data_IF_814800749076
#
_entry.id   IF_814800749076
#
_cell.length_a   1.000
_cell.length_b   1.000
_cell.length_c   1.000
_cell.angle_alpha   90.00
_cell.angle_beta   90.00
_cell.angle_gamma   90.00
#
_symmetry.space_group_name_H-M   'P 1'
#
loop_
_entity.id
_entity.type
_entity.pdbx_description
1 polymer ?
#
# COMPACT_ATOMS: atom_id res chain seq x y z
N UNK A 1 28.54 -22.26 12.65
CA UNK A 1 28.73 -23.34 11.49
C UNK A 1 26.70 -23.34 11.06
N UNK A 2 26.30 -22.61 10.16
CA UNK A 2 25.05 -23.02 9.44
C UNK A 2 25.09 -24.07 8.50
N UNK A 3 24.67 -24.84 8.88
CA UNK A 3 24.59 -26.50 8.23
C UNK A 3 23.93 -25.74 6.50
N UNK A 4 25.07 -26.19 5.88
CA UNK A 4 24.56 -26.24 4.69
C UNK A 4 23.12 -26.62 3.78
N UNK A 5 23.25 -27.80 4.51
CA UNK A 5 21.74 -28.80 4.26
C UNK A 5 20.35 -27.63 4.92
N UNK A 6 20.62 -26.48 6.28
CA UNK A 6 19.54 -26.02 6.85
C UNK A 6 19.25 -24.73 5.62
N UNK A 7 20.30 -24.15 4.31
CA UNK A 7 20.34 -23.31 3.65
C UNK A 7 19.66 -24.03 2.72
N UNK A 8 19.98 -24.89 2.24
CA UNK A 8 19.20 -25.05 1.08
C UNK A 8 17.82 -26.00 1.21
N UNK A 9 17.26 -25.96 2.23
CA UNK A 9 15.93 -26.11 2.87
C UNK A 9 15.44 -25.02 2.85
N UNK A 10 15.77 -24.02 3.38
CA UNK A 10 15.27 -22.77 3.09
C UNK A 10 14.72 -22.14 1.96
N UNK A 11 16.16 -22.15 1.07
CA UNK A 11 16.01 -21.86 -0.48
C UNK A 11 14.42 -22.69 -1.46
N UNK A 12 14.66 -23.78 -1.24
CA UNK A 12 13.88 -24.91 -1.68
C UNK A 12 12.43 -24.31 -0.88
N UNK A 13 12.34 -24.02 0.21
CA UNK A 13 11.13 -23.73 0.88
C UNK A 13 10.26 -22.30 0.35
N UNK A 14 11.16 -21.17 0.32
CA UNK A 14 11.35 -19.52 -0.23
C UNK A 14 10.92 -20.08 -1.89
N UNK A 15 11.40 -21.08 -2.84
CA UNK A 15 11.43 -21.05 -3.95
C UNK A 15 9.56 -21.95 -4.16
N UNK A 16 9.37 -22.54 -3.60
CA UNK A 16 7.71 -22.76 -3.69
C UNK A 16 6.59 -21.73 -3.09
N UNK A 17 7.32 -20.80 -2.15
CA UNK A 17 6.08 -19.54 -2.29
C UNK A 17 6.17 -18.62 -3.29
N UNK A 18 6.91 -18.88 -4.13
CA UNK A 18 7.21 -17.80 -5.24
C UNK A 18 5.85 -18.28 -6.44
N UNK A 19 4.90 -17.75 -6.78
CA UNK A 19 3.82 -17.93 -7.86
C UNK A 19 5.27 -18.72 -9.20
N UNK A 20 4.54 -19.16 -10.06
CA UNK A 20 5.28 -19.51 -11.25
C UNK A 20 5.41 -18.78 -12.18
N UNK A 21 4.48 -17.43 -12.46
CA UNK A 21 4.85 -16.09 -13.41
C UNK A 21 6.13 -15.54 -12.97
N UNK A 22 6.33 -15.17 -11.57
CA UNK A 22 7.59 -14.69 -10.95
C UNK A 22 8.71 -15.37 -10.93
N UNK A 23 8.94 -16.66 -11.39
CA UNK A 23 10.06 -17.41 -12.03
C UNK A 23 10.73 -17.25 -12.58
N UNK A 24 9.82 -16.64 -13.86
CA UNK A 24 10.49 -16.27 -15.14
C UNK A 24 11.40 -15.76 -15.20
N UNK A 25 12.81 -16.28 -15.21
CA UNK A 25 14.03 -14.99 -15.70
C UNK A 25 13.79 -14.11 -17.73
N UNK A 26 13.78 -12.68 -17.63
CA UNK A 26 13.32 -12.21 -18.55
C UNK A 26 14.68 -11.67 -18.72
N UNK A 27 14.81 -11.26 -20.11
CA UNK A 27 15.90 -10.04 -20.40
C UNK A 27 15.48 -8.98 -20.04
N UNK A 28 16.58 -8.11 -19.16
CA UNK A 28 16.20 -6.44 -19.52
C UNK A 28 16.13 -5.71 -20.56
N UNK A 29 15.93 -6.13 -22.15
CA UNK A 29 15.71 -5.60 -22.81
C UNK A 29 13.69 -5.51 -22.43
N UNK A 30 13.21 -7.19 -22.75
CA UNK A 30 12.02 -7.34 -22.60
C UNK A 30 11.48 -6.05 -21.65
N UNK A 31 12.13 -6.51 -19.99
CA UNK A 31 11.81 -5.04 -19.16
C UNK A 31 11.42 -3.82 -19.47
N UNK A 32 12.36 -3.07 -20.41
CA UNK A 32 12.58 -1.80 -20.86
C UNK A 32 11.36 -1.83 -21.68
N UNK A 33 10.90 -2.53 -22.74
CA UNK A 33 9.85 -2.75 -23.61
C UNK A 33 8.57 -2.92 -22.51
N UNK A 34 8.49 -3.64 -21.96
CA UNK A 34 6.93 -3.69 -20.90
C UNK A 34 7.02 -2.57 -19.76
N UNK A 35 8.27 -1.79 -19.55
CA UNK A 35 8.00 -0.48 -19.31
C UNK A 35 7.68 0.81 -20.13
N UNK A 36 8.10 0.97 -21.32
CA UNK A 36 7.23 1.49 -22.56
C UNK A 36 6.15 1.58 -22.77
N UNK A 37 5.57 0.30 -22.80
CA UNK A 37 4.07 -0.07 -23.14
C UNK A 37 3.76 0.31 -21.28
N UNK A 38 3.71 0.49 -20.16
CA UNK A 38 3.41 0.47 -19.11
C UNK A 38 4.50 1.26 -17.86
N UNK A 39 4.49 2.64 -18.41
CA UNK A 39 5.42 3.40 -17.07
C UNK A 39 4.83 3.19 -15.47
N UNK A 40 3.97 2.82 -15.01
CA UNK A 40 3.15 2.14 -14.02
C UNK A 40 4.25 1.41 -13.08
N UNK A 41 4.86 0.07 -14.05
CA UNK A 41 5.94 -0.86 -13.35
C UNK A 41 6.81 -0.02 -12.37
N UNK A 42 7.55 0.92 -12.84
CA UNK A 42 8.39 1.83 -12.48
C UNK A 42 8.36 2.49 -11.34
N UNK A 43 6.57 2.44 -10.68
CA UNK A 43 6.33 3.36 -9.56
C UNK A 43 7.21 2.74 -8.39
N UNK A 44 7.44 3.95 -8.14
CA UNK A 44 8.64 4.22 -6.66
C UNK A 44 7.16 3.64 -5.49
N UNK A 45 7.37 2.83 -4.10
CA UNK A 45 6.83 2.81 -3.35
C UNK A 45 5.79 4.48 -2.70
N UNK A 46 6.33 5.25 -2.70
CA UNK A 46 5.21 6.49 -2.48
C UNK A 46 4.19 6.36 -3.60
N UNK A 47 4.60 6.64 -4.95
CA UNK A 47 3.56 6.38 -6.03
C UNK A 47 2.50 5.34 -5.75
N UNK A 48 3.15 4.15 -5.56
CA UNK A 48 1.89 3.12 -5.30
C UNK A 48 1.30 3.25 -4.20
N UNK A 49 1.47 3.36 -3.04
CA UNK A 49 0.40 4.27 -2.12
C UNK A 49 -0.26 5.48 -2.16
N UNK A 50 0.36 6.25 -3.13
CA UNK A 50 -0.69 7.52 -3.34
C UNK A 50 -1.63 6.95 -4.12
N UNK A 51 -1.24 6.18 -5.40
CA UNK A 51 -2.47 5.59 -6.13
C UNK A 51 -3.46 4.56 -5.38
N UNK A 52 -3.29 4.10 -4.22
CA UNK A 52 -4.20 3.01 -3.50
C UNK A 52 -5.02 4.05 -2.68
N UNK A 53 -4.76 5.18 -2.07
CA UNK A 53 -5.55 5.88 -1.74
C UNK A 53 -6.32 6.96 -2.95
N UNK A 54 -6.09 7.19 -4.16
CA UNK A 54 -6.59 7.73 -5.36
C UNK A 54 -7.70 6.65 -5.58
N UNK A 55 -7.16 5.50 -5.52
CA UNK A 55 -8.17 4.23 -5.87
C UNK A 55 -9.02 4.08 -5.23
N UNK A 56 -9.12 3.86 -4.03
CA UNK A 56 -10.19 3.96 -3.07
C UNK A 56 -11.10 5.15 -2.83
N UNK A 57 -10.57 6.09 -3.15
CA UNK A 57 -10.97 7.91 -3.07
C UNK A 57 -11.66 7.81 -1.50
N UNK A 58 -12.71 8.86 -1.96
CA UNK A 58 -13.38 9.21 -0.48
C UNK A 58 -14.29 9.46 -0.64
N UNK A 59 -15.49 9.43 0.47
CA UNK A 59 -16.94 9.79 0.36
C UNK A 59 -16.82 10.53 1.60
N UNK A 60 -17.82 11.45 1.38
CA UNK A 60 -18.67 12.17 2.24
C UNK A 60 -19.45 11.36 3.45
N UNK A 61 -19.22 11.96 4.72
CA UNK A 61 -20.19 11.76 5.69
C UNK A 61 -21.08 12.83 5.87
N UNK A 62 -22.28 12.46 5.97
CA UNK A 62 -23.07 13.86 6.24
C UNK A 62 -23.45 13.67 7.79
N UNK A 63 -22.93 12.80 8.33
CA UNK A 63 -23.45 13.23 10.06
C UNK A 63 -22.60 13.95 10.70
N UNK A 64 -21.42 14.30 10.05
CA UNK A 64 -19.57 15.10 10.25
C UNK A 64 -19.71 16.27 9.94
N UNK A 65 -19.95 15.74 8.65
CA UNK A 65 -20.21 16.92 7.28
C UNK A 65 -18.44 17.13 6.90
N UNK A 66 -17.93 15.72 6.97
CA UNK A 66 -16.35 15.61 6.62
C UNK A 66 -16.29 14.55 5.43
N UNK A 67 -15.55 15.02 4.80
CA UNK A 67 -14.90 14.21 3.85
C UNK A 67 -13.78 13.02 4.60
N UNK A 68 -14.31 11.49 3.88
CA UNK A 68 -13.12 10.91 4.83
C UNK A 68 -12.72 9.63 3.64
N UNK A 69 -11.56 9.42 3.79
CA UNK A 69 -11.09 8.16 3.07
C UNK A 69 -11.58 6.99 3.33
N UNK A 70 -11.83 6.39 2.33
CA UNK A 70 -12.45 5.23 2.35
C UNK A 70 -12.08 4.19 2.64
N UNK A 71 -10.66 3.74 3.18
CA UNK A 71 -10.27 3.17 4.11
C UNK A 71 -10.44 3.55 5.22
N UNK A 72 -10.77 4.78 5.69
CA UNK A 72 -10.85 5.14 6.76
C UNK A 72 -12.46 4.51 7.68
N UNK A 73 -13.25 5.04 6.60
CA UNK A 73 -14.85 4.74 7.00
C UNK A 73 -15.28 3.39 7.06
N UNK A 74 -14.84 2.26 5.96
CA UNK A 74 -15.13 0.95 5.97
C UNK A 74 -13.95 0.21 6.23
N UNK A 75 -14.22 -0.18 7.47
CA UNK A 75 -13.37 -1.77 8.14
C UNK A 75 -14.03 -3.01 7.49
N UNK A 76 -13.30 -3.90 6.74
CA UNK A 76 -13.47 -4.95 6.55
C UNK A 76 -13.34 -5.84 7.19
N UNK A 77 -12.83 -5.62 8.76
CA UNK A 77 -13.05 -6.83 9.74
C UNK A 77 -13.86 -5.97 11.01
N UNK A 78 -14.78 -5.26 10.61
CA UNK A 78 -15.69 -4.90 11.68
C UNK A 78 -17.29 -4.79 10.95
N UNK A 79 -17.11 -5.74 10.06
CA UNK A 79 -18.39 -5.16 9.02
C UNK A 79 -19.43 -4.30 8.64
N UNK A 80 -17.83 -3.46 8.55
CA UNK A 80 -18.14 -1.60 7.66
C UNK A 80 -18.06 -0.72 8.65
N UNK A 81 -18.43 -1.37 9.86
CA UNK A 81 -18.17 -0.21 10.60
C UNK A 81 -17.18 1.36 10.68
N UNK A 82 -17.65 1.91 10.89
CA UNK A 82 -16.30 3.00 10.83
C UNK A 82 -15.61 3.02 12.60
N UNK A 83 -14.18 3.31 12.13
CA UNK A 83 -13.18 2.98 13.35
C UNK A 83 -12.36 4.08 13.58
N UNK A 84 -12.59 4.98 12.82
CA UNK A 84 -12.24 6.54 13.16
C UNK A 84 -13.17 7.33 12.91
N UNK A 85 -13.20 8.28 14.23
CA UNK A 85 -14.34 8.99 14.53
C UNK A 85 -13.87 10.36 14.84
N UNK A 86 -14.03 11.42 14.56
CA UNK A 86 -13.91 12.69 14.95
C UNK A 86 -13.46 13.69 14.12
N UNK A 87 -13.23 14.80 14.00
CA UNK A 87 -12.33 15.49 13.17
C UNK A 87 -11.10 15.60 13.14
N UNK A 88 -10.27 15.65 14.16
CA UNK A 88 -9.34 15.57 14.32
C UNK A 88 -8.07 14.16 13.79
N UNK A 89 -9.08 13.01 13.80
CA UNK A 89 -8.58 11.85 13.45
C UNK A 89 -8.40 12.08 11.52
N UNK A 90 -9.26 12.40 11.21
CA UNK A 90 -9.57 12.85 9.56
C UNK A 90 -8.60 13.49 9.20
N UNK A 91 -8.48 14.66 9.88
CA UNK A 91 -7.48 15.66 9.29
C UNK A 91 -6.17 15.10 9.46
N UNK A 92 -5.69 14.25 10.43
CA UNK A 92 -4.49 13.84 10.76
C UNK A 92 -4.60 12.61 9.47
N UNK A 93 -5.01 11.65 9.10
CA UNK A 93 -5.29 10.93 7.73
C UNK A 93 -5.20 11.98 6.85
N UNK A 94 -6.05 12.71 6.56
CA UNK A 94 -5.67 13.49 5.43
C UNK A 94 -4.27 14.15 5.23
N UNK A 95 -3.44 14.39 6.35
CA UNK A 95 -2.52 15.06 6.38
C UNK A 95 -1.28 14.24 5.83
N UNK A 96 -1.40 12.77 6.69
CA UNK A 96 -0.42 11.62 6.28
C UNK A 96 -0.56 11.62 4.62
N UNK A 97 -2.10 11.46 3.90
CA UNK A 97 -2.45 10.81 2.55
C UNK A 97 -1.51 11.97 1.94
N UNK A 98 -1.71 13.45 1.99
CA UNK A 98 -0.59 14.90 1.45
C UNK A 98 0.75 14.39 1.49
N UNK A 99 1.47 14.46 2.27
CA UNK A 99 2.47 13.79 2.56
C UNK A 99 3.19 12.70 1.55
N UNK A 100 2.09 11.48 1.55
CA UNK A 100 2.45 10.84 0.72
C UNK A 100 2.30 10.98 -0.72
N UNK A 101 1.00 11.87 -1.03
CA UNK A 101 1.23 11.99 -2.46
C UNK A 101 2.36 13.30 -2.53
N UNK A 102 2.72 14.15 -1.72
CA UNK A 102 3.87 15.00 -2.41
C UNK A 102 4.96 13.93 -2.46
N UNK A 103 5.29 13.05 -1.39
CA UNK A 103 6.61 12.07 -1.60
C UNK A 103 6.10 12.00 -3.30
N UNK A 104 5.52 11.16 -3.60
CA UNK A 104 4.88 10.66 -5.06
C UNK A 104 5.28 11.39 -5.83
N UNK A 105 5.18 12.76 -6.13
CA UNK A 105 5.83 13.91 -6.48
C UNK A 105 6.87 14.39 -6.91
N UNK A 106 7.94 13.64 -5.77
CA UNK A 106 9.44 13.92 -5.48
C UNK A 106 9.70 15.34 -4.88
N UNK A 107 8.51 15.65 -4.23
CA UNK A 107 8.37 17.45 -3.26
C UNK A 107 9.42 17.39 -1.97
N UNK A 108 10.21 16.36 -1.56
CA UNK A 108 11.03 15.78 -0.52
C UNK A 108 10.72 15.24 0.49
N UNK A 109 9.01 14.86 0.97
CA UNK A 109 8.76 14.29 2.10
C UNK A 109 8.99 12.46 1.82
N UNK A 110 9.16 12.28 0.56
CA UNK A 110 9.78 10.97 0.83
C UNK A 110 11.36 10.74 1.43
N UNK A 111 12.12 11.21 1.64
CA UNK A 111 13.20 11.25 2.25
C UNK A 111 13.44 11.32 3.84
N UNK A 112 11.64 11.95 4.51
CA UNK A 112 11.68 11.85 5.74
C UNK A 112 10.59 10.94 6.25
N UNK A 113 11.16 10.66 7.61
CA UNK A 113 10.43 9.34 8.73
C UNK A 113 9.39 10.57 9.15
N UNK A 114 8.18 9.50 8.47
CA UNK A 114 7.10 10.05 9.23
C UNK A 114 6.61 9.36 10.72
N UNK A 115 6.29 9.92 11.94
CA UNK A 115 5.81 9.60 13.34
C UNK A 115 4.51 9.87 13.29
N UNK A 116 3.83 8.74 13.87
CA UNK A 116 2.81 8.27 14.32
C UNK A 116 2.83 8.76 15.86
N UNK A 117 2.65 9.87 16.12
CA UNK A 117 2.40 10.64 17.73
C UNK A 117 0.87 10.45 18.12
N UNK A 118 0.37 10.02 19.03
CA UNK A 118 -0.68 10.13 20.45
C UNK A 118 -0.73 9.14 21.39
N UNK A 119 -2.26 9.38 22.31
CA UNK A 119 -2.50 8.42 23.07
C UNK A 119 -2.65 7.05 22.99
N UNK A 120 -2.11 5.92 23.73
CA UNK A 120 -2.80 4.16 23.64
C UNK A 120 -4.53 4.49 23.21
N UNK A 121 -4.63 3.62 22.68
CA UNK A 121 -6.06 3.65 22.04
C UNK A 121 -6.62 4.91 21.08
N UNK A 122 -5.56 5.24 20.78
CA UNK A 122 -5.76 6.76 19.27
C UNK A 122 -5.82 5.86 18.09
N UNK A 123 -5.88 5.01 17.89
CA UNK A 123 -6.18 3.88 16.25
C UNK A 123 -5.14 3.86 15.34
N UNK A 124 -3.68 4.42 16.08
CA UNK A 124 -2.89 4.71 15.34
C UNK A 124 -1.85 3.07 14.44
N UNK A 125 -2.42 2.22 15.29
CA UNK A 125 -1.71 0.99 14.98
C UNK A 125 -3.12 -0.03 14.36
N UNK A 126 -4.24 0.56 14.25
CA UNK A 126 -5.33 -0.05 13.41
C UNK A 126 -5.18 0.98 12.15
N UNK A 127 -5.10 2.42 11.99
CA UNK A 127 -4.81 2.40 10.94
C UNK A 127 -3.36 2.51 9.75
N UNK A 128 -2.38 1.82 10.63
CA UNK A 128 -1.17 1.12 9.44
C UNK A 128 -1.48 -0.33 9.36
N UNK A 129 -2.49 -1.02 10.74
CA UNK A 129 -2.60 -2.53 9.92
C UNK A 129 -3.67 -2.41 8.52
N UNK A 130 -4.96 -1.51 8.65
CA UNK A 130 -5.60 -1.51 7.44
C UNK A 130 -5.08 -0.50 6.23
N UNK A 131 -4.03 0.00 6.42
CA UNK A 131 -3.31 0.80 5.26
C UNK A 131 -2.63 0.12 4.45
N UNK A 132 -2.25 -1.72 5.54
CA UNK A 132 -1.14 -2.32 4.28
C UNK A 132 -2.48 -3.04 4.14
N UNK A 133 -3.52 -3.54 4.24
CA UNK A 133 -4.42 -4.72 4.30
C UNK A 133 -5.45 -4.20 2.72
N UNK A 134 -5.50 -2.49 3.12
CA UNK A 134 -5.73 -2.44 1.51
C UNK A 134 -4.59 -2.11 0.57
N UNK A 135 -3.49 -1.78 0.48
CA UNK A 135 -2.61 -2.20 -0.06
C UNK A 135 -1.72 -2.78 -0.62
N UNK A 136 -1.89 -4.20 0.22
CA UNK A 136 -2.40 -6.02 -0.34
C UNK A 136 -3.29 -6.12 -1.47
N UNK A 137 -4.57 -5.70 -1.09
CA UNK A 137 -5.68 -5.91 -2.00
C UNK A 137 -5.38 -4.77 -3.20
N UNK A 138 -5.30 -3.93 -3.12
CA UNK A 138 -4.69 -2.79 -4.16
C UNK A 138 -3.86 -4.00 -5.25
N UNK A 139 -2.67 -4.10 -4.66
CA UNK A 139 -1.51 -4.38 -5.65
C UNK A 139 -1.73 -6.01 -6.07
N UNK A 140 -2.58 -6.54 -5.26
CA UNK A 140 -3.17 -7.97 -6.55
C UNK A 140 -3.95 -7.98 -7.70
N UNK A 141 -4.79 -6.79 -7.36
CA UNK A 141 -5.92 -6.05 -8.35
C UNK A 141 -5.05 -5.69 -9.41
N UNK A 142 -3.85 -4.48 -9.07
CA UNK A 142 -2.97 -3.87 -9.91
C UNK A 142 -1.98 -5.13 -10.43
N UNK A 143 -1.61 -6.12 -10.22
CA UNK A 143 -0.71 -7.47 -10.45
C UNK A 143 -1.49 -7.93 -11.47
N UNK A 144 -3.06 -8.11 -11.20
CA UNK A 144 -3.56 -8.72 -12.39
C UNK A 144 -4.54 -8.40 -13.43
N UNK A 145 -4.25 -6.46 -13.16
CA UNK A 145 -4.39 -5.61 -14.68
C UNK A 145 -2.94 -6.22 -15.21
N UNK A 146 -1.94 -6.12 -14.80
CA UNK A 146 -0.51 -5.93 -15.38
C UNK A 146 -0.12 -7.55 -16.32
N UNK A 147 -0.70 -8.49 -16.11
CA UNK A 147 -0.94 -10.22 -16.05
C UNK A 147 -1.60 -10.28 -16.95
N UNK A 148 -2.25 -9.63 -17.89
CA UNK A 148 -2.69 -9.33 -19.29
C UNK A 148 -2.00 -8.78 -20.35
N UNK A 149 -0.79 -8.66 -20.08
CA UNK A 149 0.23 -7.99 -21.57
C UNK A 149 1.12 -8.83 -21.03
#
# INVERSE_FOLDING_TARGET
>A
MTDRHTLERLSEEYQTEIPDDLRESRSFRWYLDTLYDDPRIARNAHQRVADMFDHYGTQYNEEDGLVEYALAAEDPLHDGENVFYGREIHEAIHEFVNKVKSGARGLGPETRIKLLLGPVGSGKSHFDFLTRRYFEAYTREDACRMSHF
#
